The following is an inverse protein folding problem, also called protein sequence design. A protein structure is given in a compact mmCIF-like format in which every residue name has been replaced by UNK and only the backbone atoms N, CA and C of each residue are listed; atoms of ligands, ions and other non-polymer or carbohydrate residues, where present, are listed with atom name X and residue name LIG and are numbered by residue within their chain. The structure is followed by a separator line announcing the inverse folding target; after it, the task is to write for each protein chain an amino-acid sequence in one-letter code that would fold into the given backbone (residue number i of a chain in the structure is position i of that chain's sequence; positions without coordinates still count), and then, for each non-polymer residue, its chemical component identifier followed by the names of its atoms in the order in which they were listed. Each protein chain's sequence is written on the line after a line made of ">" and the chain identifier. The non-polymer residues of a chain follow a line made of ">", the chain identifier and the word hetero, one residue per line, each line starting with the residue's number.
data_IF_441027356113
#
_entry.id   IF_441027356113
#
_cell.length_a   1.000
_cell.length_b   1.000
_cell.length_c   1.000
_cell.angle_alpha   90.00
_cell.angle_beta   90.00
_cell.angle_gamma   90.00
#
_symmetry.space_group_name_H-M   'P 1'
#
loop_
_entity.id
_entity.type
_entity.pdbx_description
1 polymer ?
#
# COMPACT_ATOMS: atom_id res chain seq x y z
N UNK A 1 -21.91 -6.20 -9.52
CA UNK A 1 -21.61 -7.55 -8.95
C UNK A 1 -21.65 -7.17 -7.53
N UNK A 2 -21.66 -8.33 -6.46
CA UNK A 2 -21.95 -8.55 -5.05
C UNK A 2 -20.46 -7.86 -4.78
N UNK A 3 -19.92 -7.35 -3.24
CA UNK A 3 -18.66 -7.87 -3.01
C UNK A 3 -18.25 -8.50 -2.47
N UNK A 4 -16.20 -8.94 -2.41
CA UNK A 4 -16.32 -10.09 -2.03
C UNK A 4 -16.80 -10.05 -0.19
N UNK A 5 -17.30 -11.51 0.02
CA UNK A 5 -17.34 -11.13 1.68
C UNK A 5 -16.32 -12.20 2.08
N UNK A 6 -15.13 -12.88 1.46
CA UNK A 6 -14.46 -13.87 2.08
C UNK A 6 -12.77 -12.89 1.40
N UNK A 7 -11.59 -12.52 1.79
CA UNK A 7 -10.85 -12.47 1.29
C UNK A 7 -9.94 -13.20 0.13
N UNK A 8 -8.83 -12.72 -0.54
CA UNK A 8 -8.06 -13.96 -1.30
C UNK A 8 -6.93 -13.84 -0.48
N UNK A 9 -6.61 -12.84 0.16
CA UNK A 9 -5.44 -12.75 0.86
C UNK A 9 -6.24 -12.83 2.72
N UNK A 10 -5.88 -14.09 3.60
CA UNK A 10 -7.18 -14.58 4.66
C UNK A 10 -5.81 -13.42 5.81
N UNK A 11 -5.02 -14.34 6.30
CA UNK A 11 -3.81 -13.41 7.03
C UNK A 11 -2.37 -14.00 6.52
N UNK A 12 -2.00 -12.77 7.52
CA UNK A 12 -0.10 -13.11 7.12
C UNK A 12 0.48 -13.61 8.73
N UNK A 13 1.43 -14.19 8.77
CA UNK A 13 2.19 -14.78 9.81
C UNK A 13 3.39 -14.60 9.37
N UNK A 14 4.17 -14.39 10.70
CA UNK A 14 5.80 -15.56 10.68
C UNK A 14 5.47 -16.88 10.24
N UNK A 15 6.55 -17.52 9.69
CA UNK A 15 6.62 -19.14 9.93
C UNK A 15 7.48 -19.87 11.31
N UNK A 16 6.35 -20.68 11.50
CA UNK A 16 6.72 -21.03 13.38
C UNK A 16 8.18 -21.33 13.32
N UNK A 17 8.78 -22.04 12.72
CA UNK A 17 10.06 -23.11 12.46
C UNK A 17 11.32 -22.27 11.98
N UNK A 18 11.05 -20.85 11.54
CA UNK A 18 12.47 -19.64 11.82
C UNK A 18 12.60 -19.20 12.63
N UNK A 19 14.10 -19.17 13.54
CA UNK A 19 14.61 -18.50 14.13
C UNK A 19 14.93 -16.97 13.10
N UNK A 20 14.37 -15.82 14.14
CA UNK A 20 14.61 -14.78 13.79
C UNK A 20 15.47 -13.74 14.82
N UNK A 21 16.45 -13.51 14.10
CA UNK A 21 17.50 -12.21 14.72
C UNK A 21 16.33 -10.57 14.57
N UNK A 22 16.17 -10.41 16.08
CA UNK A 22 15.49 -9.18 16.53
C UNK A 22 16.14 -8.02 16.41
N UNK A 23 17.84 -8.11 16.32
CA UNK A 23 18.36 -7.12 16.56
C UNK A 23 19.20 -6.53 14.54
N UNK A 24 18.27 -7.04 13.85
CA UNK A 24 19.11 -7.23 12.24
C UNK A 24 17.90 -6.49 11.68
N UNK A 25 17.71 -5.99 10.75
CA UNK A 25 16.75 -5.02 9.92
C UNK A 25 16.60 -6.36 8.77
N UNK A 26 15.03 -7.07 8.45
CA UNK A 26 14.23 -5.99 8.90
C UNK A 26 13.60 -6.24 10.15
N UNK A 27 14.10 -7.52 11.06
CA UNK A 27 12.91 -7.79 11.83
C UNK A 27 13.28 -7.11 13.55
N UNK A 28 14.52 -6.37 13.40
CA UNK A 28 14.66 -5.17 14.24
C UNK A 28 13.21 -3.98 14.37
N UNK A 29 12.42 -3.78 13.22
CA UNK A 29 11.65 -2.99 12.83
C UNK A 29 10.39 -3.59 14.37
N UNK A 30 9.66 -2.57 15.38
CA UNK A 30 8.99 -3.06 15.88
C UNK A 30 8.04 -3.70 15.56
N UNK A 31 7.05 -3.25 14.21
CA UNK A 31 5.98 -3.44 13.59
C UNK A 31 6.05 -5.13 12.89
N UNK A 32 7.93 -4.86 12.85
CA UNK A 32 7.43 -6.47 11.91
C UNK A 32 8.01 -7.57 12.98
N UNK A 33 8.73 -6.89 13.85
CA UNK A 33 8.39 -8.01 15.50
C UNK A 33 7.52 -8.81 15.88
N UNK A 34 6.59 -7.74 15.95
CA UNK A 34 4.97 -8.19 16.26
C UNK A 34 4.54 -8.67 15.18
N UNK A 35 4.57 -9.03 14.21
CA UNK A 35 3.95 -9.65 13.19
C UNK A 35 3.73 -11.29 13.61
N UNK A 36 2.78 -10.89 14.48
CA UNK A 36 1.81 -12.74 15.00
C UNK A 36 0.94 -13.07 13.82
N UNK A 37 -0.23 -11.70 13.40
CA UNK A 37 -1.00 -12.64 12.77
C UNK A 37 -1.96 -11.19 11.96
N UNK A 38 -1.64 -10.91 10.89
CA UNK A 38 -2.22 -10.18 10.20
C UNK A 38 -3.40 -10.11 9.35
N UNK A 39 -4.65 -9.90 10.10
CA UNK A 39 -6.11 -10.90 9.31
C UNK A 39 -6.58 -9.58 8.40
N UNK A 40 -6.26 -10.03 7.62
CA UNK A 40 -7.47 -8.89 6.05
C UNK A 40 -8.59 -8.85 5.86
N UNK A 41 -9.34 -7.62 5.49
CA UNK A 41 -10.02 -6.76 5.31
C UNK A 41 -10.36 -8.12 3.91
N UNK A 42 -11.65 -8.69 3.64
CA UNK A 42 -12.41 -8.96 2.30
C UNK A 42 -12.40 -8.04 1.50
N UNK A 43 -12.40 -6.77 1.64
CA UNK A 43 -12.41 -6.15 0.50
C UNK A 43 -10.95 -4.58 0.94
N UNK A 44 -11.14 -3.84 1.38
CA UNK A 44 -9.91 -2.98 1.37
C UNK A 44 -9.49 -3.31 3.28
N UNK A 45 -8.08 -3.79 3.13
CA UNK A 45 -7.31 -3.31 4.25
C UNK A 45 -5.99 -1.78 4.14
N UNK A 46 -6.25 -0.92 5.03
CA UNK A 46 -4.95 0.07 5.13
C UNK A 46 -3.81 -0.31 6.16
N UNK A 47 -2.46 -0.02 5.65
CA UNK A 47 -1.45 0.05 6.38
C UNK A 47 -1.37 1.33 6.81
N UNK A 48 -1.38 2.29 7.88
CA UNK A 48 -0.78 3.20 8.41
C UNK A 48 -0.06 3.50 9.70
N UNK A 49 0.80 4.91 10.04
CA UNK A 49 1.88 4.49 10.93
C UNK A 49 3.19 5.69 10.00
N UNK A 50 3.94 6.15 11.12
CA UNK A 50 5.20 6.77 10.84
C UNK A 50 5.92 6.41 9.52
N UNK A 51 6.37 7.10 9.10
CA UNK A 51 8.09 7.03 8.32
C UNK A 51 8.84 5.78 8.79
N UNK A 52 9.02 4.51 8.24
CA UNK A 52 10.13 3.76 9.11
C UNK A 52 9.97 2.86 10.23
N UNK A 53 8.49 3.15 9.91
CA UNK A 53 7.03 2.00 11.16
C UNK A 53 7.19 0.65 10.04
N UNK A 54 7.77 0.46 9.34
CA UNK A 54 8.04 -1.12 8.43
C UNK A 54 6.35 -1.49 7.42
N UNK A 55 5.90 -0.14 7.25
CA UNK A 55 4.63 -0.80 6.02
C UNK A 55 4.91 -1.18 5.15
N UNK A 56 5.88 -0.36 4.41
CA UNK A 56 6.56 -1.01 3.03
C UNK A 56 7.71 -2.39 3.06
N UNK A 57 7.98 -2.33 4.05
CA UNK A 57 9.04 -3.84 4.03
C UNK A 57 7.61 -4.67 4.15
N UNK A 58 6.81 -4.57 5.21
CA UNK A 58 5.87 -5.93 4.94
C UNK A 58 4.75 -5.85 3.63
N UNK A 59 4.78 -4.55 3.07
CA UNK A 59 4.01 -4.59 1.80
C UNK A 59 4.58 -5.36 1.09
N UNK A 60 6.07 -5.06 0.58
CA UNK A 60 7.35 -5.88 -0.02
C UNK A 60 7.33 -7.30 0.24
N UNK A 61 6.83 -7.93 1.53
CA UNK A 61 7.22 -9.11 1.80
C UNK A 61 5.81 -10.00 1.60
N UNK A 62 4.71 -9.15 1.63
CA UNK A 62 3.49 -9.15 0.80
C UNK A 62 3.15 -9.76 0.13
N UNK A 63 4.08 -8.73 -1.08
CA UNK A 63 4.10 -8.70 -2.61
C UNK A 63 4.76 -10.37 -3.48
N UNK A 64 5.70 -10.05 -2.47
CA UNK A 64 6.58 -10.98 -2.82
C UNK A 64 6.49 -13.11 -2.65
N UNK A 65 5.90 -12.59 -1.66
CA UNK A 65 4.90 -14.37 -1.16
C UNK A 65 3.71 -14.17 -1.85
N UNK A 66 3.45 -13.58 -2.24
CA UNK A 66 1.73 -13.41 -3.47
C UNK A 66 2.58 -13.51 -5.23
N UNK A 67 3.90 -13.50 -5.19
CA UNK A 67 4.15 -13.90 -6.14
C UNK A 67 4.93 -12.67 -7.59
N UNK A 68 4.42 -11.59 -6.94
CA UNK A 68 5.31 -10.30 -7.29
C UNK A 68 6.42 -9.88 -7.62
N UNK A 69 7.12 -9.45 -8.33
CA UNK A 69 8.46 -8.57 -8.43
C UNK A 69 8.76 -7.27 -7.45
N UNK A 70 9.82 -7.41 -6.61
CA UNK A 70 9.91 -6.05 -5.30
C UNK A 70 9.50 -4.79 -5.91
N UNK A 71 9.65 -4.49 -7.48
CA UNK A 71 9.88 -3.40 -8.07
C UNK A 71 8.76 -2.64 -8.41
N UNK A 72 7.64 -3.92 -7.84
CA UNK A 72 6.00 -3.77 -8.62
C UNK A 72 5.59 -4.32 -10.08
N UNK A 73 4.54 -3.89 -10.62
CA UNK A 73 3.72 -4.60 -11.83
C UNK A 73 3.46 -5.74 -11.37
N UNK A 74 3.06 -6.37 -12.61
CA UNK A 74 1.94 -7.64 -12.44
C UNK A 74 2.82 -9.05 -12.03
N UNK A 75 2.56 -9.80 -11.93
CA UNK A 75 3.29 -11.28 -11.84
C UNK A 75 4.72 -11.42 -12.87
N UNK A 76 4.14 -11.16 -13.87
CA UNK A 76 5.04 -11.47 -14.92
C UNK A 76 6.77 -10.52 -15.46
N UNK A 77 6.55 -8.62 -14.74
CA UNK A 77 7.54 -7.92 -14.09
C UNK A 77 8.15 -8.79 -13.15
N UNK A 78 9.81 -8.84 -14.27
CA UNK A 78 10.53 -9.21 -13.19
C UNK A 78 11.62 -8.76 -13.09
N UNK A 79 12.04 -7.73 -12.32
CA UNK A 79 13.44 -7.38 -12.70
C UNK A 79 14.79 -8.14 -12.40
N UNK A 80 15.98 -8.42 -13.38
CA UNK A 80 17.29 -8.87 -13.03
C UNK A 80 17.56 -8.13 -11.82
N UNK A 81 17.67 -7.46 -11.40
CA UNK A 81 18.33 -6.56 -10.51
C UNK A 81 18.43 -7.50 -8.59
N UNK A 82 18.71 -8.24 -9.47
CA UNK A 82 19.12 -9.06 -7.76
C UNK A 82 19.95 -8.23 -6.99
N UNK A 83 19.72 -7.96 -5.95
CA UNK A 83 20.57 -7.71 -4.70
C UNK A 83 19.85 -6.97 -3.55
N UNK A 84 18.94 -6.53 -3.88
CA UNK A 84 17.90 -6.00 -2.47
C UNK A 84 16.98 -6.09 -1.49
N UNK A 85 16.11 -7.52 -1.82
CA UNK A 85 14.47 -7.87 -1.53
C UNK A 85 14.97 -8.43 -0.29
N UNK A 86 14.55 -7.81 0.73
CA UNK A 86 14.12 -7.75 2.13
C UNK A 86 14.07 -9.43 2.53
N UNK A 87 14.87 -9.84 3.72
CA UNK A 87 14.69 -11.16 3.89
C UNK A 87 13.22 -11.91 4.85
N UNK A 88 12.47 -10.29 4.62
CA UNK A 88 11.03 -10.68 5.40
C UNK A 88 10.20 -11.68 4.92
N UNK A 89 10.43 -11.60 3.18
CA UNK A 89 9.77 -12.33 2.36
C UNK A 89 10.04 -13.93 2.55
N UNK A 90 11.04 -14.30 3.07
CA UNK A 90 11.40 -15.85 3.19
C UNK A 90 10.86 -16.10 4.57
N UNK A 91 10.93 -15.19 5.52
CA UNK A 91 10.25 -15.71 6.84
C UNK A 91 8.47 -15.23 7.02
N UNK A 92 7.74 -14.77 6.19
CA UNK A 92 6.30 -14.66 6.45
C UNK A 92 6.01 -15.94 5.72
N UNK A 93 4.72 -15.95 6.15
CA UNK A 93 3.55 -17.59 5.79
C UNK A 93 2.53 -16.70 5.21
N UNK A 94 1.96 -16.87 3.83
CA UNK A 94 0.56 -16.02 3.96
C UNK A 94 -0.62 -17.25 4.07
N UNK A 95 -1.65 -17.08 3.88
CA UNK A 95 -2.81 -17.68 3.72
C UNK A 95 -3.66 -16.74 2.81
N UNK A 96 -4.23 -18.09 1.37
CA UNK A 96 -4.45 -17.43 0.73
C UNK A 96 -6.18 -18.33 0.66
N UNK A 97 -7.12 -17.85 0.48
CA UNK A 97 -8.36 -18.33 0.17
C UNK A 97 -8.83 -18.61 -1.12
N UNK A 98 -9.97 -18.99 -1.51
CA UNK A 98 -10.79 -19.58 -2.37
C UNK A 98 -11.84 -18.63 -3.05
N UNK A 99 -11.91 -18.91 -4.63
CA UNK A 99 -10.83 -19.21 -5.28
C UNK A 99 -9.62 -17.95 -5.85
N UNK A 100 -9.03 -18.34 -6.14
CA UNK A 100 -7.54 -17.17 -6.60
C UNK A 100 -8.09 -16.43 -7.39
N UNK A 101 -7.13 -15.47 -7.13
CA UNK A 101 -7.35 -14.11 -7.84
C UNK A 101 -6.64 -14.19 -9.70
N UNK A 102 -7.80 -13.74 -10.16
CA UNK A 102 -7.77 -13.86 -11.75
C UNK A 102 -6.73 -12.73 -12.07
N UNK A 103 -6.69 -11.48 -11.41
CA UNK A 103 -5.87 -10.28 -11.82
C UNK A 103 -4.74 -9.61 -10.53
N UNK A 104 -3.81 -9.45 -10.36
CA UNK A 104 -3.26 -8.67 -9.62
C UNK A 104 -1.96 -7.50 -10.26
N UNK A 105 -1.69 -6.91 -9.41
CA UNK A 105 -1.10 -5.96 -9.02
C UNK A 105 -0.15 -5.03 -8.08
N UNK A 106 1.46 -5.13 -7.62
CA UNK A 106 1.71 -4.27 -7.04
C UNK A 106 1.99 -3.21 -7.67
N UNK A 107 1.91 -1.97 -7.08
CA UNK A 107 2.23 -0.98 -7.41
C UNK A 107 2.84 0.00 -6.04
N UNK A 108 4.04 0.61 -6.16
CA UNK A 108 4.90 1.05 -5.62
C UNK A 108 4.94 2.56 -6.54
N UNK A 109 4.76 3.95 -5.38
CA UNK A 109 5.34 5.31 -6.33
C UNK A 109 6.95 5.00 -6.32
N UNK A 110 7.88 4.83 -5.62
CA UNK A 110 9.19 4.82 -6.02
C UNK A 110 9.98 4.14 -7.11
N UNK A 111 9.49 2.96 -7.30
CA UNK A 111 9.93 2.42 -8.46
C UNK A 111 8.92 2.14 -9.70
N UNK A 112 8.23 2.70 -9.70
CA UNK A 112 6.71 2.55 -10.90
C UNK A 112 7.48 3.18 -11.75
N UNK A 113 8.29 4.16 -11.77
CA UNK A 113 9.21 4.40 -13.27
C UNK A 113 9.44 3.42 -14.22
N UNK A 114 10.68 2.69 -13.50
CA UNK A 114 10.98 1.36 -13.77
C UNK A 114 9.97 0.14 -14.59
N UNK A 115 8.89 0.14 -13.80
CA UNK A 115 7.66 -0.59 -14.46
C UNK A 115 7.56 0.10 -15.74
N UNK A 116 6.88 1.50 -15.38
CA UNK A 116 6.50 2.02 -16.94
C UNK A 116 7.57 1.99 -17.96
N UNK A 117 8.89 2.56 -17.80
CA UNK A 117 9.54 2.20 -18.65
C UNK A 117 10.24 0.55 -19.23
N UNK A 118 10.11 -0.44 -18.28
CA UNK A 118 9.85 -1.40 -18.76
C UNK A 118 9.20 -2.14 -19.55
N UNK A 119 7.24 -1.15 -19.38
CA UNK A 119 6.58 -1.51 -19.82
C UNK A 119 6.38 -1.20 -21.41
N UNK A 120 7.31 0.43 -21.30
CA UNK A 120 7.09 0.84 -22.72
C UNK A 120 8.65 0.09 -23.74
N UNK A 121 9.43 -0.54 -23.29
CA UNK A 121 10.36 -0.80 -23.63
C UNK A 121 9.82 -2.36 -24.73
N UNK A 122 9.06 -3.25 -24.10
CA UNK A 122 8.36 -4.36 -24.23
C UNK A 122 7.64 -4.00 -25.14
N UNK A 123 6.59 -3.16 -24.98
CA UNK A 123 5.79 -2.45 -26.05
C UNK A 123 4.24 -3.36 -25.44
N UNK A 124 4.10 -3.52 -24.35
CA UNK A 124 3.33 -3.76 -23.81
C UNK A 124 2.14 -2.95 -22.92
N UNK A 125 1.77 -1.68 -24.12
CA UNK A 125 1.43 -0.22 -23.34
C UNK A 125 0.25 -0.22 -23.74
N UNK A 126 -0.68 -1.23 -24.59
CA UNK A 126 -2.23 -1.14 -24.36
C UNK A 126 -3.44 -1.55 -23.70
N UNK A 127 -2.57 -2.34 -22.40
CA UNK A 127 -2.91 -2.67 -21.50
C UNK A 127 -2.86 -1.62 -20.18
N UNK A 128 -2.51 -0.34 -20.78
CA UNK A 128 -2.25 0.57 -20.07
C UNK A 128 -3.03 2.09 -20.56
N UNK A 129 -3.56 1.57 -21.44
CA UNK A 129 -4.52 2.45 -22.16
C UNK A 129 -3.40 3.79 -23.26
N UNK A 130 -1.78 2.92 -23.40
CA UNK A 130 -0.61 4.02 -24.25
C UNK A 130 0.04 3.96 -23.26
N UNK A 131 1.41 4.68 -23.88
CA UNK A 131 2.64 4.92 -22.72
C UNK A 131 2.19 5.20 -21.65
N UNK A 132 3.54 4.60 -20.50
CA UNK A 132 2.81 5.43 -19.54
C UNK A 132 4.17 6.56 -19.26
N UNK A 133 5.32 6.03 -19.85
CA UNK A 133 6.55 7.27 -19.37
C UNK A 133 6.28 8.35 -20.49
N UNK A 134 5.35 8.81 -20.91
CA UNK A 134 5.05 10.11 -21.54
C UNK A 134 3.98 10.48 -21.23
N UNK A 135 3.57 10.32 -20.06
CA UNK A 135 2.45 10.87 -18.92
C UNK A 135 3.13 11.40 -17.92
N UNK A 136 2.54 12.18 -16.77
CA UNK A 136 3.07 12.76 -15.29
C UNK A 136 2.82 10.92 -14.69
N UNK A 137 3.67 11.66 -13.41
CA UNK A 137 3.53 10.67 -12.35
C UNK A 137 2.01 10.38 -11.99
N UNK A 138 1.13 11.16 -11.85
CA UNK A 138 -0.22 11.07 -11.36
C UNK A 138 -0.96 10.41 -12.51
N UNK A 139 -0.92 10.43 -13.95
CA UNK A 139 -1.62 9.80 -14.89
C UNK A 139 -1.31 8.71 -15.04
N UNK A 140 -0.03 8.46 -15.16
CA UNK A 140 0.43 7.12 -15.12
C UNK A 140 -0.02 6.08 -14.08
N UNK A 141 -0.10 6.79 -12.96
CA UNK A 141 -0.75 6.08 -11.57
C UNK A 141 -2.04 5.51 -12.23
N UNK A 142 -2.98 6.83 -12.88
CA UNK A 142 -4.11 6.74 -12.70
C UNK A 142 -4.08 5.66 -13.66
N UNK A 143 -3.22 5.62 -15.03
CA UNK A 143 -3.49 4.89 -15.74
C UNK A 143 -3.52 2.96 -14.98
N UNK A 144 -2.91 2.80 -14.46
CA UNK A 144 -2.73 1.87 -13.58
C UNK A 144 -4.29 1.33 -13.35
N UNK A 145 -4.88 1.95 -12.23
CA UNK A 145 -6.40 2.14 -11.35
C UNK A 145 -7.12 1.43 -12.44
N UNK A 146 -7.47 2.57 -13.68
CA UNK A 146 -8.30 2.63 -14.30
C UNK A 146 -8.32 1.76 -15.70
N UNK A 147 -7.23 1.55 -16.34
CA UNK A 147 -6.97 0.75 -17.33
C UNK A 147 -6.17 -0.74 -17.60
N UNK A 148 -5.27 -0.84 -16.22
CA UNK A 148 -4.48 -1.73 -16.01
C UNK A 148 -5.46 -2.98 -15.35
N UNK A 149 -5.90 -2.59 -14.30
CA UNK A 149 -6.57 -3.16 -13.46
C UNK A 149 -8.15 -3.94 -13.83
N UNK A 150 -8.08 -5.42 -13.93
CA UNK A 150 -9.57 -5.70 -14.06
C UNK A 150 -11.25 -5.87 -13.27
N UNK A 151 -10.34 -6.33 -12.06
CA UNK A 151 -11.60 -6.84 -11.22
C UNK A 151 -11.14 -8.42 -10.88
N UNK A 152 -11.63 -9.05 -10.07
CA UNK A 152 -11.81 -10.03 -9.54
C UNK A 152 -10.23 -10.68 -9.27
N UNK A 153 -9.63 -9.13 -8.28
CA UNK A 153 -7.84 -9.26 -8.42
C UNK A 153 -7.62 -8.78 -6.86
N UNK A 154 -6.14 -9.19 -6.40
CA UNK A 154 -5.66 -8.97 -5.59
C UNK A 154 -4.31 -7.52 -6.01
N UNK A 155 -4.88 -6.43 -5.40
CA UNK A 155 -3.97 -5.17 -6.00
C UNK A 155 -3.22 -5.02 -4.12
N UNK A 156 -1.87 -4.36 -4.65
CA UNK A 156 -0.91 -3.87 -3.19
C UNK A 156 -0.61 -2.78 -3.96
N UNK A 157 -0.80 -1.56 -2.78
CA UNK A 157 -0.92 -0.16 -3.48
C UNK A 157 0.55 0.32 -1.81
N UNK A 158 1.54 1.00 -2.48
CA UNK A 158 2.21 1.47 -1.12
C UNK A 158 2.52 3.07 -1.66
N UNK A 159 1.91 3.77 -0.92
CA UNK A 159 2.31 5.18 -0.71
C UNK A 159 1.63 5.98 -2.30
N UNK A 160 0.61 5.76 -3.00
CA UNK A 160 -0.46 6.05 -4.01
C UNK A 160 0.05 7.77 -3.97
N UNK A 161 -0.53 8.13 -2.90
CA UNK A 161 -0.73 9.78 -2.73
C UNK A 161 0.75 10.54 -3.12
N UNK A 162 1.77 10.04 -3.24
CA UNK A 162 2.72 10.33 -3.73
C UNK A 162 3.16 10.67 -4.65
N UNK A 163 2.14 10.39 -5.87
CA UNK A 163 2.08 10.59 -7.36
C UNK A 163 0.87 11.30 -7.47
N UNK A 164 -0.19 11.45 -6.53
CA UNK A 164 -1.40 11.89 -6.34
C UNK A 164 -2.05 13.44 -6.37
N UNK A 165 -2.39 14.12 -6.70
CA UNK A 165 -2.97 15.49 -6.17
C UNK A 165 -4.32 14.98 -5.01
N UNK A 166 -4.80 15.55 -4.70
CA UNK A 166 -6.06 15.72 -3.48
C UNK A 166 -7.10 15.24 -4.43
N UNK A 167 -7.05 15.85 -5.69
CA UNK A 167 -8.26 15.30 -6.65
C UNK A 167 -8.27 13.99 -7.48
N UNK A 168 -6.93 13.67 -7.46
CA UNK A 168 -6.86 12.62 -8.16
C UNK A 168 -6.84 11.33 -7.09
N UNK A 169 -6.70 11.85 -5.83
CA UNK A 169 -6.76 10.46 -4.88
C UNK A 169 -8.48 10.41 -4.71
N UNK A 170 -8.83 11.53 -4.86
CA UNK A 170 -10.59 11.31 -5.19
C UNK A 170 -10.67 10.45 -6.04
N UNK A 171 -10.30 10.70 -7.28
CA UNK A 171 -10.26 9.84 -8.55
C UNK A 171 -10.11 8.49 -8.33
N UNK A 172 -8.98 8.48 -7.11
CA UNK A 172 -8.63 6.70 -7.26
C UNK A 172 -9.41 6.38 -5.80
N UNK A 173 -10.16 6.70 -5.23
CA UNK A 173 -11.00 6.37 -4.52
C UNK A 173 -12.27 6.12 -5.01
N UNK A 174 -12.12 6.90 -6.06
CA UNK A 174 -13.57 6.24 -7.00
C UNK A 174 -13.56 4.59 -7.85
N UNK A 175 -12.07 4.76 -8.27
CA UNK A 175 -11.25 3.46 -9.21
C UNK A 175 -10.91 2.22 -8.04
N UNK A 176 -10.87 2.58 -7.38
CA UNK A 176 -10.70 1.49 -5.85
C UNK A 176 -12.47 1.11 -5.58
N UNK A 177 -13.50 1.52 -5.60
CA UNK A 177 -14.30 1.39 -5.23
C UNK A 177 -14.94 0.66 -6.13
N UNK A 178 -15.05 0.81 -7.34
CA UNK A 178 -15.45 0.37 -8.58
C UNK A 178 -14.97 -1.17 -8.73
N UNK A 179 -13.63 -1.19 -8.45
CA UNK A 179 -12.92 -2.77 -8.43
C UNK A 179 -13.15 -3.21 -7.43
N UNK A 180 -13.54 -2.86 -6.16
CA UNK A 180 -14.27 -4.11 -4.98
C UNK A 180 -15.23 -4.09 -5.74
N UNK A 181 -16.43 -3.02 -5.43
CA UNK A 181 -17.90 -3.82 -6.70
C UNK A 181 -17.39 -5.18 -7.71
N UNK A 182 -16.01 -5.33 -8.61
CA UNK A 182 -15.52 -6.00 -9.12
C UNK A 182 -14.95 -7.74 -8.56
N UNK A 183 -15.20 -7.43 -7.43
CA UNK A 183 -14.80 -8.98 -6.49
C UNK A 183 -13.44 -8.40 -5.91
N UNK A 184 -12.62 -7.55 -6.34
CA UNK A 184 -10.95 -7.30 -5.81
C UNK A 184 -10.55 -7.14 -4.53
N UNK A 185 -9.94 -7.27 -3.57
CA UNK A 185 -9.17 -7.05 -2.75
C UNK A 185 -7.89 -5.73 -2.60
N UNK A 186 -7.65 -4.96 -2.26
CA UNK A 186 -6.82 -4.29 -1.63
C UNK A 186 -6.28 -4.21 -0.53
N UNK A 187 -4.53 -4.30 -0.79
CA UNK A 187 -4.33 -3.80 0.68
C UNK A 187 -3.27 -2.77 0.18
N UNK A 188 -3.37 -1.38 1.06
CA UNK A 188 -2.73 -0.35 0.44
C UNK A 188 -1.99 0.45 2.13
N UNK A 189 -0.49 0.47 1.81
CA UNK A 189 0.09 1.53 2.59
C UNK A 189 -0.17 2.94 2.18
N UNK A 190 -0.80 3.98 3.15
CA UNK A 190 -0.68 5.30 2.51
C UNK A 190 -0.66 6.63 3.93
N UNK A 191 -0.53 7.27 3.78
CA UNK A 191 -0.29 8.54 4.53
C UNK A 191 -1.86 9.60 4.45
N UNK A 192 -2.11 9.27 3.82
CA UNK A 192 -3.82 10.17 3.05
C UNK A 192 -4.84 9.96 3.63
N UNK A 193 -5.00 11.61 4.60
CA UNK A 193 -6.31 10.72 5.35
C UNK A 193 -7.42 10.89 4.19
N UNK A 194 -7.32 11.35 2.81
CA UNK A 194 -8.39 11.06 1.99
C UNK A 194 -8.42 10.06 1.40
N UNK A 195 -7.51 9.11 1.07
CA UNK A 195 -7.95 7.72 1.02
C UNK A 195 -8.02 6.74 1.96
N UNK A 196 -7.66 6.91 3.49
CA UNK A 196 -8.11 6.72 4.78
C UNK A 196 -9.52 6.95 5.01
N UNK A 197 -10.31 7.63 4.09
CA UNK A 197 -11.82 7.83 4.27
C UNK A 197 -12.66 6.94 3.32
N UNK A 198 -11.80 5.80 2.83
CA UNK A 198 -12.49 4.89 2.18
C UNK A 198 -13.58 4.38 3.12
N UNK A 199 -14.96 4.00 2.95
CA UNK A 199 -15.77 2.79 3.92
C UNK A 199 -15.53 1.82 4.00
N UNK A 200 -16.14 1.27 5.16
CA UNK A 200 -15.72 -0.17 5.43
C UNK A 200 -14.19 -0.75 5.10
N UNK A 201 -13.36 -0.45 5.72
CA UNK A 201 -12.30 -0.76 5.69
C UNK A 201 -11.86 -1.32 6.79
N UNK A 202 -10.79 -1.90 7.03
CA UNK A 202 -9.77 -2.24 8.23
C UNK A 202 -8.63 -1.41 8.24
N UNK A 203 -8.15 -0.93 9.27
CA UNK A 203 -7.02 0.00 8.75
C UNK A 203 -6.26 -0.56 10.04
N UNK A 204 -4.69 -0.62 9.98
CA UNK A 204 -3.76 -1.25 10.50
C UNK A 204 -2.92 -0.58 11.09
N UNK A 205 -2.56 0.13 12.18
CA UNK A 205 -1.70 1.39 12.59
C UNK A 205 -0.16 0.31 12.58
N UNK A 206 0.28 1.09 12.37
CA UNK A 206 2.33 0.39 12.70
C UNK A 206 3.10 1.24 13.44
N UNK A 207 2.98 0.91 14.67
CA UNK A 207 3.68 2.05 15.82
C UNK A 207 4.98 1.08 16.21
N UNK A 208 5.27 1.55 17.22
CA UNK A 208 6.73 0.92 18.12
C UNK A 208 5.89 -0.26 19.40
N UNK A 209 4.67 -0.52 19.26
CA UNK A 209 4.01 -1.17 20.33
C UNK A 209 3.86 -2.52 19.40
N UNK A 210 3.73 -2.36 18.24
CA UNK A 210 2.98 -3.22 16.99
C UNK A 210 2.60 -3.23 15.96
N UNK A 211 1.22 -4.02 16.21
CA UNK A 211 0.31 -3.69 14.73
C UNK A 211 -1.44 -3.45 15.26
N UNK A 212 -1.93 -2.61 15.56
CA UNK A 212 -3.13 -2.55 16.02
C UNK A 212 -4.03 -2.40 14.84
N UNK A 213 -5.63 -2.25 15.54
CA UNK A 213 -6.55 -2.49 14.56
C UNK A 213 -6.75 -0.79 14.77
N UNK A 214 -7.39 0.29 14.02
CA UNK A 214 -8.04 1.42 14.47
C UNK A 214 -8.63 2.23 13.64
N UNK A 215 -9.71 2.36 13.74
CA UNK A 215 -10.74 3.65 13.57
C UNK A 215 -9.79 4.82 12.47
N UNK A 216 -10.86 4.89 11.34
CA UNK A 216 -10.52 6.34 10.91
C UNK A 216 -9.81 7.82 11.90
N UNK A 217 -10.75 7.74 12.20
CA UNK A 217 -10.71 8.91 13.43
C UNK A 217 -10.03 8.98 14.39
N UNK A 218 -9.78 7.70 14.34
CA UNK A 218 -8.17 7.62 15.99
C UNK A 218 -6.68 7.73 14.80
N UNK A 219 -6.95 7.86 14.18
CA UNK A 219 -5.69 7.98 13.30
C UNK A 219 -5.04 9.38 13.64
N UNK A 220 -3.99 9.20 13.98
CA UNK A 220 -2.47 10.30 13.64
C UNK A 220 -3.12 10.98 12.52
N UNK A 221 -2.76 10.74 11.36
CA UNK A 221 -2.86 11.24 9.90
C UNK A 221 -4.65 12.10 10.32
N UNK A 222 -5.27 11.49 11.05
CA UNK A 222 -7.09 12.38 10.40
C UNK A 222 -6.77 13.38 11.79
N UNK A 223 -6.21 13.13 13.05
CA UNK A 223 -6.08 14.00 13.87
C UNK A 223 -5.73 15.33 13.83
N UNK A 224 -4.03 15.63 12.44
CA UNK A 224 -3.39 16.01 12.90
C UNK A 224 -3.68 17.13 11.17
N UNK A 225 -4.12 16.34 10.58
CA UNK A 225 -5.20 16.95 9.16
C UNK A 225 -5.92 17.95 9.57
N UNK A 226 -6.98 16.93 10.42
CA UNK A 226 -8.12 17.69 10.94
C UNK A 226 -8.25 19.29 11.62
N UNK A 227 -6.59 19.06 12.94
CA UNK A 227 -6.66 20.18 13.56
C UNK A 227 -6.31 21.08 12.52
N UNK A 228 -4.73 21.09 11.45
CA UNK A 228 -4.51 21.92 10.84
C UNK A 228 -5.40 22.77 9.98
N UNK A 229 -6.52 21.93 9.22
CA UNK A 229 -7.18 22.44 8.22
C UNK A 229 -7.98 23.39 8.98
N UNK A 230 -8.40 23.31 10.51
CA UNK A 230 -9.28 23.95 11.14
C UNK A 230 -8.54 25.58 11.79
N UNK A 231 -7.27 25.04 12.06
CA UNK A 231 -6.91 26.10 12.86
C UNK A 231 -5.27 26.40 12.13
N UNK A 232 -5.18 26.75 10.86
CA UNK A 232 -4.06 26.43 10.10
C UNK A 232 -3.47 28.31 10.46
N UNK A 233 -3.95 29.31 10.67
CA UNK A 233 -3.12 30.49 11.01
C UNK A 233 -2.92 30.45 12.59
N UNK A 234 -3.40 29.47 13.26
CA UNK A 234 -2.50 30.16 14.43
C UNK A 234 -1.75 28.81 14.60
N UNK A 235 -1.93 27.67 13.94
CA UNK A 235 -0.67 26.51 13.64
C UNK A 235 0.40 27.61 13.40
N UNK A 236 0.17 27.92 12.05
CA UNK A 236 1.26 28.65 11.67
C UNK A 236 1.77 29.53 12.31
N UNK A 237 1.17 30.88 13.21
CA UNK A 237 1.66 31.72 14.29
C UNK A 237 2.63 30.88 15.27
N UNK A 238 2.04 29.84 15.75
CA UNK A 238 2.93 29.07 16.68
C UNK A 238 4.29 28.25 16.16
N UNK A 239 4.27 27.64 15.05
CA UNK A 239 5.58 26.99 14.20
C UNK A 239 6.20 28.23 13.66
N UNK A 240 6.13 29.06 13.14
CA UNK A 240 6.95 30.00 12.76
C UNK A 240 7.48 31.30 13.89
N UNK A 241 7.30 30.76 15.11
CA UNK A 241 7.40 32.24 16.30
C UNK A 241 8.91 31.69 16.45
N UNK A 242 9.69 32.57 16.27
CA UNK A 242 10.98 32.68 16.76
C UNK A 242 11.34 32.25 18.22
N UNK A 243 12.28 31.38 18.79
CA UNK A 243 12.14 30.78 20.10
C UNK A 243 12.66 31.65 21.18
N UNK A 244 13.07 32.72 20.57
CA UNK A 244 13.60 33.98 21.57
C UNK A 244 12.60 35.00 22.31
N UNK A 245 11.14 34.90 21.71
CA UNK A 245 10.22 35.05 22.61
C UNK A 245 9.04 34.78 23.39
N UNK A 246 9.39 33.64 23.63
CA UNK A 246 8.81 32.77 24.77
C UNK A 246 9.44 33.03 26.26
#
# INVERSE_FOLDING_TARGET
>A
MVRRVKPYLLHASFKPDVEFDFDTYPFSVPAVRELENIKFHPNVTFFVGENGSGKSTVMEALAVALGFGPEGGTKNVQFSTVDSVSPLHDALRIAKGVPQPKDGYFLRAESFFNVASYMDSTGYVQGYGGSLHERSHGEAFMAVLVHKLRGNGIYLLDEPESALSPNRQLAALRAIHQLVEDQSQFIIATHSPILLSYPHAKIIQFDSSGLSEVAYEDTEHYAITQDFLNNYPRRLQQLLADEDDA
#
